data_IF_704816531150
#
_entry.id   IF_704816531150
#
_cell.length_a   1.000
_cell.length_b   1.000
_cell.length_c   1.000
_cell.angle_alpha   90.00
_cell.angle_beta   90.00
_cell.angle_gamma   90.00
#
_symmetry.space_group_name_H-M   'P 1'
#
loop_
_entity.id
_entity.type
_entity.pdbx_description
1 polymer ?
#
# COMPACT_ATOMS: atom_id res chain seq x y z
N UNK A 1 -42.18 14.77 40.98
CA UNK A 1 -40.61 14.81 42.01
C UNK A 1 -39.49 14.63 42.27
N UNK A 2 -38.63 15.27 42.06
CA UNK A 2 -37.49 15.40 41.54
C UNK A 2 -36.13 14.06 41.32
N UNK A 3 -35.47 14.06 40.17
CA UNK A 3 -34.25 14.48 40.00
C UNK A 3 -33.51 13.98 40.85
N UNK A 4 -32.34 13.55 40.44
CA UNK A 4 -31.30 13.20 41.28
C UNK A 4 -30.29 12.62 39.93
N UNK A 5 -29.43 13.56 39.64
CA UNK A 5 -28.30 13.63 38.79
C UNK A 5 -26.83 12.89 39.38
N UNK A 6 -26.31 11.92 39.18
CA UNK A 6 -25.22 11.82 39.66
C UNK A 6 -24.22 11.34 38.08
N UNK A 7 -23.41 12.65 38.31
CA UNK A 7 -21.92 12.53 37.67
C UNK A 7 -21.04 12.06 37.96
N UNK A 8 -20.43 10.87 37.58
CA UNK A 8 -18.99 10.27 37.74
C UNK A 8 -18.34 10.56 37.26
N UNK A 9 -17.13 11.80 37.04
CA UNK A 9 -16.01 11.86 36.26
C UNK A 9 -15.00 10.67 37.22
N UNK A 10 -14.62 10.01 35.51
CA UNK A 10 -13.51 9.17 36.15
C UNK A 10 -12.41 9.92 35.14
N UNK A 11 -11.32 11.07 35.65
CA UNK A 11 -9.88 11.26 34.91
C UNK A 11 -9.18 10.06 35.28
N UNK A 12 -8.91 9.93 34.00
CA UNK A 12 -8.01 8.80 33.70
C UNK A 12 -6.96 9.40 33.26
N UNK A 13 -5.76 9.67 33.56
CA UNK A 13 -4.49 10.43 33.10
C UNK A 13 -3.82 9.47 31.89
N UNK A 14 -4.15 9.38 30.75
CA UNK A 14 -3.69 8.86 29.89
C UNK A 14 -1.57 10.17 29.73
N UNK A 15 -1.16 9.63 30.57
CA UNK A 15 0.31 9.52 30.29
C UNK A 15 0.71 9.84 28.54
N UNK A 16 0.35 10.56 27.77
CA UNK A 16 0.94 10.79 26.21
C UNK A 16 2.11 10.87 26.58
N UNK A 17 2.58 9.78 25.90
CA UNK A 17 4.37 9.64 26.01
C UNK A 17 4.41 10.05 24.29
N UNK A 18 4.93 11.91 24.30
CA UNK A 18 5.28 12.36 23.91
C UNK A 18 6.27 11.89 23.50
N UNK A 19 6.39 10.95 22.15
CA UNK A 19 8.12 10.60 21.18
C UNK A 19 7.97 12.10 19.82
N UNK A 20 8.46 12.67 20.74
CA UNK A 20 9.47 13.66 19.86
C UNK A 20 10.12 12.96 18.88
N UNK A 21 9.35 12.76 17.76
CA UNK A 21 9.60 12.47 16.24
C UNK A 21 10.03 13.74 15.48
N UNK A 22 11.72 14.11 15.96
CA UNK A 22 11.99 15.31 15.23
C UNK A 22 11.60 15.69 13.75
N UNK A 23 10.63 15.93 13.70
CA UNK A 23 10.08 16.66 12.43
C UNK A 23 11.56 17.54 11.84
N UNK A 24 12.60 16.86 11.17
CA UNK A 24 13.29 17.46 10.06
C UNK A 24 12.00 17.95 8.77
N UNK A 25 11.78 19.10 9.09
CA UNK A 25 10.84 20.15 8.26
C UNK A 25 11.84 19.79 7.75
N UNK A 26 12.01 19.22 6.32
CA UNK A 26 12.69 19.00 4.56
C UNK A 26 12.30 20.75 4.65
N UNK A 27 12.78 21.86 4.53
CA UNK A 27 12.69 22.82 4.29
C UNK A 27 13.31 22.92 2.95
N UNK A 28 12.12 22.92 1.97
CA UNK A 28 12.31 22.73 0.73
C UNK A 28 13.17 24.32 0.70
N UNK A 29 13.75 24.49 -0.11
CA UNK A 29 14.82 25.54 0.23
C UNK A 29 13.91 26.65 -0.92
N UNK A 30 13.46 27.95 -0.23
CA UNK A 30 12.74 28.97 -1.42
C UNK A 30 13.55 29.47 -1.96
N UNK A 31 14.12 28.84 -2.81
CA UNK A 31 15.34 29.71 -3.91
C UNK A 31 14.45 30.70 -4.68
N UNK A 32 14.96 32.64 -3.92
CA UNK A 32 14.09 33.16 -3.90
C UNK A 32 13.73 33.00 -5.95
N UNK A 33 12.76 33.09 -6.17
CA UNK A 33 12.35 33.59 -7.34
C UNK A 33 13.55 34.78 -7.74
N UNK A 34 14.37 34.72 -8.54
CA UNK A 34 14.60 36.09 -9.27
C UNK A 34 14.09 36.52 -10.52
N UNK A 35 13.15 37.45 -10.13
CA UNK A 35 12.53 38.61 -10.51
C UNK A 35 13.18 38.30 -12.40
N UNK A 36 12.47 37.57 -13.62
CA UNK A 36 13.50 37.82 -15.09
C UNK A 36 13.44 39.13 -15.54
N UNK A 37 14.43 39.73 -15.30
CA UNK A 37 14.66 41.15 -16.11
C UNK A 37 13.99 40.98 -17.44
N UNK A 38 13.40 42.10 -18.29
CA UNK A 38 12.49 42.05 -19.53
C UNK A 38 13.85 42.74 -20.22
N UNK A 39 13.94 41.73 -21.57
CA UNK A 39 14.07 41.85 -22.67
C UNK A 39 15.74 41.44 -22.96
N UNK A 40 16.24 40.77 -23.24
CA UNK A 40 17.52 40.44 -24.17
C UNK A 40 16.98 39.43 -25.04
N UNK A 41 17.99 39.58 -25.79
CA UNK A 41 18.35 38.63 -27.40
C UNK A 41 17.85 37.63 -27.09
N UNK A 42 17.40 36.57 -28.51
CA UNK A 42 16.65 35.18 -28.45
C UNK A 42 17.58 34.25 -27.71
N UNK A 43 18.46 34.39 -27.66
CA UNK A 43 19.51 33.55 -27.50
C UNK A 43 19.66 33.39 -25.63
N UNK A 44 19.21 34.84 -25.17
CA UNK A 44 19.24 34.74 -23.64
C UNK A 44 17.80 34.52 -22.94
N UNK A 45 16.67 34.42 -23.79
CA UNK A 45 15.67 33.95 -23.37
C UNK A 45 15.61 32.08 -23.58
N UNK A 46 16.40 31.51 -24.42
CA UNK A 46 15.96 29.94 -24.72
C UNK A 46 17.13 30.01 -23.66
N UNK A 47 18.18 30.31 -23.00
CA UNK A 47 18.77 30.22 -21.74
C UNK A 47 18.04 30.24 -20.40
N UNK A 48 17.21 31.15 -20.48
CA UNK A 48 15.94 30.92 -19.20
C UNK A 48 15.07 29.97 -19.45
N UNK A 49 15.10 29.63 -21.07
CA UNK A 49 13.65 28.58 -20.97
C UNK A 49 14.11 27.59 -20.19
N UNK A 50 15.60 26.96 -20.87
CA UNK A 50 16.49 25.48 -20.32
C UNK A 50 16.59 25.76 -18.69
N UNK A 51 16.90 26.80 -18.29
CA UNK A 51 16.45 26.60 -16.38
C UNK A 51 15.26 26.86 -16.21
N UNK A 52 14.45 26.97 -16.41
CA UNK A 52 12.93 27.33 -15.51
C UNK A 52 12.51 25.66 -16.35
N UNK A 53 12.62 25.18 -17.58
CA UNK A 53 12.77 24.06 -17.60
C UNK A 53 13.58 23.00 -16.47
N UNK A 54 14.94 22.97 -16.14
CA UNK A 54 15.35 22.11 -15.14
C UNK A 54 14.80 22.86 -13.99
N UNK A 55 14.30 23.76 -13.40
CA UNK A 55 13.26 23.84 -12.25
C UNK A 55 12.10 23.31 -12.28
N UNK A 56 11.50 23.17 -13.06
CA UNK A 56 10.05 22.24 -13.30
C UNK A 56 10.41 20.59 -13.07
N UNK A 57 11.60 20.12 -13.64
CA UNK A 57 11.96 19.01 -13.60
C UNK A 57 12.20 18.68 -12.15
N UNK A 58 12.89 19.89 -11.53
CA UNK A 58 13.50 19.23 -9.97
C UNK A 58 12.14 19.13 -9.05
N UNK A 59 11.07 20.36 -9.62
CA UNK A 59 9.69 20.09 -8.66
C UNK A 59 9.02 18.80 -9.32
N UNK A 60 8.88 18.14 -10.34
CA UNK A 60 8.60 17.11 -11.15
C UNK A 60 9.10 15.86 -10.10
N UNK A 61 10.53 15.89 -9.88
CA UNK A 61 11.17 14.91 -9.42
C UNK A 61 10.64 14.90 -7.70
N UNK A 62 11.14 16.31 -7.23
CA UNK A 62 9.99 16.23 -5.24
C UNK A 62 8.70 15.54 -5.42
N UNK A 63 8.19 16.01 -5.95
CA UNK A 63 6.63 15.78 -6.04
C UNK A 63 6.35 13.88 -6.73
N UNK A 64 7.39 13.10 -7.90
CA UNK A 64 7.77 11.88 -7.54
C UNK A 64 7.89 11.60 -6.25
N UNK A 65 9.23 11.75 -5.42
CA UNK A 65 9.77 11.31 -4.36
C UNK A 65 8.51 11.36 -3.02
N UNK A 66 7.92 12.52 -3.43
CA UNK A 66 6.25 12.91 -1.94
C UNK A 66 5.18 11.67 -2.44
N UNK A 67 5.17 11.74 -3.38
CA UNK A 67 4.06 10.37 -4.43
C UNK A 67 4.14 9.15 -3.66
N UNK A 68 5.21 8.76 -4.53
CA UNK A 68 5.60 7.30 -3.86
C UNK A 68 5.86 7.43 -2.32
N UNK A 69 6.65 8.41 -1.48
CA UNK A 69 6.30 7.98 -0.10
C UNK A 69 5.00 8.20 0.80
N UNK A 70 3.44 8.82 0.06
CA UNK A 70 2.60 8.81 0.32
C UNK A 70 2.15 7.33 -0.13
N UNK A 71 2.51 6.80 -1.47
CA UNK A 71 2.15 5.71 -1.72
C UNK A 71 2.43 4.12 -0.52
N UNK A 72 3.52 4.34 -0.46
CA UNK A 72 4.15 3.55 0.72
C UNK A 72 3.15 3.51 1.81
N UNK A 73 2.86 4.54 2.35
CA UNK A 73 2.31 4.72 3.79
C UNK A 73 0.79 4.14 3.43
N UNK A 74 0.14 4.45 2.35
CA UNK A 74 -1.25 4.10 2.08
C UNK A 74 -1.23 2.43 1.84
N UNK A 75 -0.27 2.28 1.17
CA UNK A 75 0.06 0.60 0.97
C UNK A 75 0.06 0.11 2.46
N UNK A 76 0.95 -0.14 3.61
CA UNK A 76 0.63 0.03 4.66
C UNK A 76 -0.39 0.35 5.72
N UNK A 77 -0.96 0.87 5.42
CA UNK A 77 -2.78 1.33 6.01
C UNK A 77 -3.59 0.34 5.59
N UNK A 78 -3.40 -0.10 3.99
CA UNK A 78 -4.60 -1.09 3.45
C UNK A 78 -4.10 -2.41 4.11
N UNK A 79 -2.71 -2.85 4.27
CA UNK A 79 -2.17 -3.59 4.45
C UNK A 79 -2.84 -4.09 6.37
N UNK A 80 -2.36 -3.19 6.78
CA UNK A 80 -2.77 -3.18 8.77
C UNK A 80 -4.78 -2.91 9.04
N UNK A 81 -4.91 -2.23 8.04
CA UNK A 81 -6.52 -2.27 8.09
C UNK A 81 -7.31 -3.86 7.71
N UNK A 82 -6.96 -4.51 6.68
CA UNK A 82 -7.05 -6.29 6.20
C UNK A 82 -6.91 -6.72 7.68
N UNK A 83 -5.32 -6.97 8.34
CA UNK A 83 -5.27 -7.71 9.47
C UNK A 83 -6.39 -6.78 10.71
N UNK A 84 -6.38 -5.82 10.79
CA UNK A 84 -7.65 -5.30 11.96
C UNK A 84 -8.84 -6.51 11.66
N UNK A 85 -9.27 -6.28 10.29
CA UNK A 85 -10.65 -6.84 9.80
C UNK A 85 -10.85 -8.33 10.36
N UNK A 86 -9.34 -8.56 9.97
CA UNK A 86 -9.19 -10.75 10.27
C UNK A 86 -9.16 -10.71 11.48
N UNK A 87 -8.16 -9.64 12.33
CA UNK A 87 -8.24 -10.13 14.20
C UNK A 87 -9.37 -10.30 14.82
N UNK A 88 -10.05 -8.95 14.11
CA UNK A 88 -11.81 -8.82 14.61
C UNK A 88 -12.55 -9.69 14.56
N UNK A 89 -12.49 -10.40 13.46
CA UNK A 89 -13.12 -12.09 12.89
C UNK A 89 -12.75 -13.06 13.96
N UNK A 90 -11.47 -13.12 14.16
CA UNK A 90 -11.20 -14.49 14.68
C UNK A 90 -11.69 -13.76 16.34
N UNK A 91 -11.32 -12.80 16.78
CA UNK A 91 -12.03 -12.63 18.29
C UNK A 91 -13.36 -12.63 18.40
N UNK A 92 -14.27 -12.29 17.45
CA UNK A 92 -15.30 -13.08 17.56
C UNK A 92 -15.99 -14.44 17.47
N UNK A 93 -15.10 -15.20 17.13
CA UNK A 93 -15.31 -16.76 16.62
C UNK A 93 -15.09 -17.22 17.86
N UNK A 94 -13.65 -16.88 18.41
CA UNK A 94 -13.20 -17.19 19.83
C UNK A 94 -13.79 -16.94 20.84
N UNK A 95 -14.17 -15.39 21.13
CA UNK A 95 -15.70 -15.15 22.27
C UNK A 95 -16.65 -16.30 22.13
N UNK A 96 -17.06 -16.39 21.28
CA UNK A 96 -18.61 -17.30 20.60
C UNK A 96 -18.32 -18.76 21.29
N UNK A 97 -16.76 -19.19 20.98
CA UNK A 97 -16.14 -20.86 21.38
C UNK A 97 -16.52 -20.54 22.59
N UNK A 98 -16.01 -19.80 23.52
CA UNK A 98 -15.80 -19.70 24.82
C UNK A 98 -16.87 -19.33 25.66
N UNK A 99 -18.10 -18.68 25.41
CA UNK A 99 -19.36 -18.92 25.73
C UNK A 99 -20.49 -20.08 25.38
N UNK A 100 -20.08 -20.86 24.62
CA UNK A 100 -20.56 -22.28 24.27
C UNK A 100 -20.39 -22.76 25.52
N UNK A 101 -18.60 -23.00 25.51
CA UNK A 101 -18.04 -24.13 26.47
C UNK A 101 -18.32 -23.90 27.72
N UNK A 102 -18.57 -22.71 28.10
CA UNK A 102 -18.73 -21.93 29.65
C UNK A 102 -20.40 -22.39 29.66
N UNK A 103 -21.55 -22.35 28.70
CA UNK A 103 -22.99 -22.51 28.86
C UNK A 103 -22.75 -23.98 29.04
N UNK A 104 -21.80 -25.35 28.25
CA UNK A 104 -21.71 -26.03 28.31
C UNK A 104 -21.44 -26.48 29.87
N UNK A 105 -20.43 -26.28 30.66
CA UNK A 105 -19.72 -26.09 32.03
C UNK A 105 -20.68 -25.95 33.12
N UNK A 106 -21.44 -24.39 32.55
CA UNK A 106 -23.00 -24.43 33.82
C UNK A 106 -24.40 -25.13 33.45
N UNK A 107 -24.04 -25.52 32.76
CA UNK A 107 -25.39 -27.28 32.50
C UNK A 107 -25.25 -28.05 33.34
N UNK A 108 -23.83 -28.28 33.22
CA UNK A 108 -22.97 -29.68 34.20
C UNK A 108 -22.87 -29.11 35.25
N UNK A 109 -22.58 -27.76 35.91
CA UNK A 109 -22.52 -27.43 37.19
C UNK A 109 -24.00 -27.26 37.74
N UNK A 110 -25.02 -27.60 37.24
CA UNK A 110 -26.61 -27.03 37.36
C UNK A 110 -26.27 -28.94 37.82
N UNK A 111 -26.66 -29.76 36.80
CA UNK A 111 -26.90 -31.15 37.04
C UNK A 111 -25.97 -31.53 38.21
N UNK A 112 -24.68 -31.41 38.71
CA UNK A 112 -24.38 -32.08 39.60
C UNK A 112 -24.63 -30.85 40.84
N UNK A 113 -24.93 -29.90 40.78
CA UNK A 113 -25.57 -29.55 42.38
C UNK A 113 -27.14 -30.03 42.41
N UNK A 114 -28.01 -30.59 41.39
CA UNK A 114 -29.25 -30.84 41.86
C UNK A 114 -29.40 -32.41 41.74
N UNK A 115 -28.27 -33.05 41.82
CA UNK A 115 -28.76 -34.27 41.69
C UNK A 115 -27.35 -35.17 43.02
N UNK A 116 -26.71 -34.25 43.98
CA UNK A 116 -25.58 -34.00 44.86
C UNK A 116 -24.49 -35.04 44.39
N UNK A 117 -23.75 -34.97 45.45
CA UNK A 117 -22.59 -35.76 45.83
C UNK A 117 -23.30 -37.24 46.05
N UNK A 118 -24.12 -37.17 46.50
CA UNK A 118 -24.64 -38.56 47.05
C UNK A 118 -24.90 -39.55 45.46
N UNK A 119 -24.83 -38.68 44.54
CA UNK A 119 -25.64 -39.79 42.86
C UNK A 119 -24.36 -40.65 42.40
N UNK A 120 -23.22 -39.76 43.06
CA UNK A 120 -22.08 -40.86 42.41
C UNK A 120 -21.57 -41.76 43.16
N UNK A 121 -21.96 -41.66 44.63
CA UNK A 121 -21.28 -42.97 45.21
C UNK A 121 -23.03 -43.82 45.41
N UNK A 122 -24.13 -43.28 45.31
CA UNK A 122 -25.13 -44.62 44.71
C UNK A 122 -24.88 -45.03 43.61
N UNK A 123 -24.19 -44.42 42.66
CA UNK A 123 -23.89 -45.36 41.46
C UNK A 123 -23.13 -46.07 41.81
N UNK A 124 -22.00 -45.97 42.59
CA UNK A 124 -20.64 -47.27 42.92
C UNK A 124 -21.12 -47.81 43.76
N UNK A 125 -21.67 -47.55 44.55
CA UNK A 125 -22.57 -48.79 45.65
C UNK A 125 -23.72 -49.69 45.08
N UNK A 126 -24.29 -48.90 44.12
CA UNK A 126 -25.43 -49.54 43.81
C UNK A 126 -25.14 -50.92 42.99
N UNK A 127 -23.72 -51.37 42.53
CA UNK A 127 -23.80 -52.26 41.60
C UNK A 127 -23.98 -54.17 42.26
N UNK A 128 -24.10 -54.64 41.34
CA UNK A 128 -24.60 -55.75 41.80
C UNK A 128 -23.39 -56.90 42.08
N UNK A 129 -22.32 -56.88 41.40
CA UNK A 129 -21.07 -57.59 41.35
C UNK A 129 -19.75 -56.70 41.27
N UNK A 130 -18.63 -57.36 41.02
CA UNK A 130 -17.02 -56.68 40.82
C UNK A 130 -17.28 -56.38 39.45
N UNK A 131 -17.85 -57.10 38.16
CA UNK A 131 -17.82 -56.22 36.99
C UNK A 131 -18.53 -55.12 36.89
N UNK A 132 -19.55 -55.15 36.98
CA UNK A 132 -20.43 -54.11 37.16
C UNK A 132 -19.94 -52.59 38.17
N UNK A 133 -19.47 -53.10 39.18
CA UNK A 133 -18.58 -51.79 39.77
C UNK A 133 -17.48 -51.15 38.85
N UNK A 134 -16.52 -52.38 38.67
CA UNK A 134 -15.19 -51.60 37.54
C UNK A 134 -16.07 -50.56 36.45
N UNK A 135 -17.15 -51.64 35.89
CA UNK A 135 -17.41 -50.53 34.60
C UNK A 135 -17.73 -49.60 34.79
N UNK A 136 -18.98 -49.12 36.26
CA UNK A 136 -19.18 -48.13 36.72
C UNK A 136 -17.91 -46.90 36.99
N UNK A 137 -17.16 -47.21 37.79
CA UNK A 137 -15.89 -46.64 38.14
C UNK A 137 -14.82 -46.36 36.74
N UNK A 138 -14.81 -47.14 36.15
CA UNK A 138 -14.24 -46.44 34.47
C UNK A 138 -15.41 -45.02 34.31
N UNK A 139 -16.64 -45.47 33.95
CA UNK A 139 -17.65 -44.67 33.69
C UNK A 139 -17.29 -42.72 34.54
N UNK A 140 -17.36 -43.27 35.86
CA UNK A 140 -17.22 -42.08 36.37
C UNK A 140 -15.89 -41.29 36.19
N UNK A 141 -14.64 -42.04 35.95
CA UNK A 141 -13.15 -41.68 36.07
C UNK A 141 -13.31 -41.10 34.41
N UNK A 142 -13.68 -41.61 33.72
CA UNK A 142 -14.25 -40.74 32.21
C UNK A 142 -14.71 -39.44 32.26
N UNK A 143 -15.64 -39.60 33.04
CA UNK A 143 -16.61 -38.36 33.26
C UNK A 143 -15.36 -37.13 34.00
N UNK A 144 -15.08 -37.35 35.25
CA UNK A 144 -14.17 -36.90 35.44
C UNK A 144 -12.74 -35.85 35.03
N UNK A 145 -12.46 -36.81 34.06
CA UNK A 145 -11.83 -36.85 33.11
C UNK A 145 -12.23 -35.51 32.02
N UNK A 146 -13.11 -35.52 31.13
CA UNK A 146 -14.02 -34.73 30.31
C UNK A 146 -13.90 -33.80 31.10
N UNK A 147 -14.41 -32.95 31.99
CA UNK A 147 -15.06 -32.31 32.92
C UNK A 147 -13.75 -31.51 33.20
N UNK A 148 -12.68 -32.33 33.47
CA UNK A 148 -10.99 -31.35 33.90
C UNK A 148 -10.81 -30.68 32.74
N UNK A 149 -10.97 -31.87 31.63
CA UNK A 149 -10.44 -31.25 30.34
C UNK A 149 -11.24 -30.00 29.64
N UNK A 150 -12.41 -30.13 30.24
CA UNK A 150 -13.66 -29.10 29.66
C UNK A 150 -13.13 -27.42 30.45
N UNK A 151 -12.56 -27.72 31.80
CA UNK A 151 -12.02 -26.85 32.21
C UNK A 151 -10.75 -26.00 31.43
N UNK A 152 -10.20 -27.03 31.15
CA UNK A 152 -8.77 -26.53 31.09
C UNK A 152 -8.59 -25.71 29.18
N UNK A 153 -9.56 -25.99 28.78
CA UNK A 153 -9.87 -25.50 27.59
C UNK A 153 -10.65 -24.31 27.45
N UNK A 154 -11.60 -24.18 28.63
CA UNK A 154 -12.26 -23.18 28.76
C UNK A 154 -11.30 -21.69 29.39
N UNK A 155 -9.96 -22.38 30.12
CA UNK A 155 -8.68 -21.41 30.39
C UNK A 155 -8.08 -20.96 29.43
N UNK A 156 -7.31 -21.75 28.22
CA UNK A 156 -6.40 -21.51 27.35
C UNK A 156 -7.53 -20.77 26.38
N UNK A 157 -8.69 -21.21 26.23
CA UNK A 157 -9.81 -20.38 25.29
C UNK A 157 -9.79 -18.71 26.00
N UNK A 158 -10.16 -18.31 27.11
CA UNK A 158 -9.93 -16.80 27.99
C UNK A 158 -8.25 -16.45 27.19
N UNK A 159 -7.71 -17.32 27.54
CA UNK A 159 -5.64 -16.87 27.62
C UNK A 159 -5.93 -16.41 26.30
N UNK A 160 -6.36 -16.96 25.28
CA UNK A 160 -6.44 -16.73 23.78
C UNK A 160 -7.32 -15.71 23.22
N UNK A 161 -8.45 -15.24 24.06
CA UNK A 161 -9.23 -14.11 23.92
C UNK A 161 -8.54 -12.85 24.27
N UNK A 162 -7.41 -13.04 25.82
CA UNK A 162 -6.82 -11.76 26.29
C UNK A 162 -5.65 -11.84 24.97
N UNK A 163 -4.71 -12.63 24.40
CA UNK A 163 -3.65 -12.44 23.44
C UNK A 163 -4.40 -11.75 22.44
N UNK A 164 -5.99 -12.10 22.03
CA UNK A 164 -5.96 -11.57 20.61
C UNK A 164 -6.25 -10.24 20.63
N UNK A 165 -7.18 -9.93 21.62
CA UNK A 165 -7.38 -8.40 22.47
C UNK A 165 -6.23 -7.08 22.02
N UNK A 166 -5.40 -8.24 22.74
CA UNK A 166 -4.01 -7.42 22.69
C UNK A 166 -3.35 -7.00 21.64
N UNK A 167 -3.42 -8.49 20.77
CA UNK A 167 -2.74 -7.89 19.31
C UNK A 167 -3.99 -7.13 18.63
N UNK A 168 -5.32 -7.18 18.86
CA UNK A 168 -5.86 -6.13 18.24
C UNK A 168 -5.92 -4.85 18.58
N UNK A 169 -5.29 -4.13 19.85
CA UNK A 169 -5.58 -3.24 20.17
C UNK A 169 -4.33 -2.56 19.94
N UNK A 170 -2.99 -3.17 19.58
CA UNK A 170 -1.76 -2.71 19.28
C UNK A 170 -1.92 -2.73 17.41
N UNK A 171 -2.49 -3.53 16.74
CA UNK A 171 -2.38 -3.18 15.35
C UNK A 171 -3.54 -1.78 15.21
N UNK A 172 -4.68 -1.71 16.03
CA UNK A 172 -5.17 -0.35 15.79
C UNK A 172 -4.47 0.98 15.90
N UNK A 173 -3.52 0.82 17.20
CA UNK A 173 -2.72 1.65 17.46
C UNK A 173 -2.21 2.26 15.75
N UNK A 174 -1.09 0.95 14.96
CA UNK A 174 -0.58 1.39 14.29
C UNK A 174 -1.51 2.24 13.05
N UNK A 175 -2.24 1.42 13.31
CA UNK A 175 -3.53 1.83 12.09
C UNK A 175 -3.56 3.19 12.16
N UNK A 176 -3.60 3.64 13.39
CA UNK A 176 -4.10 5.44 13.50
C UNK A 176 -3.07 6.02 13.39
N UNK A 177 -1.62 5.74 13.66
CA UNK A 177 -0.21 5.75 13.37
C UNK A 177 -0.43 6.34 11.94
N UNK A 178 -0.43 5.83 11.31
CA UNK A 178 -0.54 5.34 9.60
C UNK A 178 -1.47 6.47 9.29
N UNK A 179 -2.71 6.52 9.30
CA UNK A 179 -3.66 8.02 8.86
C UNK A 179 -2.92 9.06 9.31
N UNK A 180 -2.44 9.00 10.34
CA UNK A 180 -1.89 10.46 10.34
C UNK A 180 -0.71 10.63 9.24
N UNK A 181 0.43 9.31 9.36
CA UNK A 181 1.19 9.81 8.50
C UNK A 181 0.71 10.13 6.93
N UNK A 182 -0.06 8.98 6.31
CA UNK A 182 -0.99 9.77 5.52
C UNK A 182 -1.83 10.83 5.49
N UNK A 183 -2.10 11.18 5.81
CA UNK A 183 -2.36 12.81 5.85
C UNK A 183 -1.72 13.71 5.45
N UNK A 184 -0.40 13.77 6.57
CA UNK A 184 0.67 14.38 6.37
C UNK A 184 1.29 14.37 4.72
N UNK A 185 1.48 13.37 4.62
CA UNK A 185 2.16 12.93 3.29
C UNK A 185 1.51 13.27 1.68
N UNK A 186 0.10 13.07 2.07
CA UNK A 186 -0.92 13.56 1.34
C UNK A 186 -0.99 15.17 1.15
N UNK A 187 -0.98 16.03 2.19
CA UNK A 187 -0.93 17.28 1.92
C UNK A 187 0.82 18.21 2.05
N UNK A 188 1.71 17.37 1.91
CA UNK A 188 2.89 17.27 1.46
C UNK A 188 2.67 17.30 -0.34
N UNK A 189 2.29 16.33 -0.77
CA UNK A 189 2.05 16.12 -2.36
C UNK A 189 0.77 17.20 -2.43
N UNK A 190 -0.46 17.81 -2.14
CA UNK A 190 -0.75 19.06 -2.54
C UNK A 190 -0.38 20.32 -2.49
N UNK A 191 1.12 20.68 -1.43
CA UNK A 191 1.52 21.27 -1.49
C UNK A 191 2.46 21.51 -2.64
N UNK A 192 3.12 20.83 -2.65
CA UNK A 192 4.26 20.29 -3.84
C UNK A 192 3.62 21.21 -5.51
N UNK A 193 2.15 20.54 -5.74
CA UNK A 193 1.44 20.62 -6.78
C UNK A 193 1.14 21.93 -7.02
N UNK A 194 0.61 22.42 -6.04
CA UNK A 194 0.06 24.15 -5.43
C UNK A 194 1.70 24.98 -6.10
N UNK A 195 2.49 24.65 -5.29
CA UNK A 195 3.80 25.08 -5.69
C UNK A 195 4.12 25.15 -7.31
N UNK A 196 4.59 23.87 -7.84
CA UNK A 196 4.60 23.62 -9.50
C UNK A 196 3.72 24.73 -10.31
N UNK A 197 2.26 25.01 -9.62
CA UNK A 197 1.34 25.74 -9.98
C UNK A 197 1.71 26.90 -10.28
N UNK A 198 2.09 27.79 -9.00
CA UNK A 198 2.42 29.03 -8.88
C UNK A 198 3.51 29.63 -9.66
N UNK A 199 4.50 28.56 -9.61
CA UNK A 199 5.64 28.50 -10.50
C UNK A 199 5.14 28.58 -11.90
N UNK A 200 4.72 27.50 -12.66
CA UNK A 200 3.86 27.91 -13.92
C UNK A 200 2.98 29.36 -14.19
N UNK A 201 2.15 29.31 -13.50
CA UNK A 201 1.67 30.71 -13.21
C UNK A 201 2.76 31.94 -13.59
N UNK A 202 3.55 32.22 -13.04
CA UNK A 202 4.73 33.27 -12.89
C UNK A 202 6.06 33.21 -13.64
N UNK A 203 5.55 32.34 -15.16
CA UNK A 203 6.44 32.53 -16.04
C UNK A 203 6.57 33.39 -17.13
N UNK A 204 6.84 34.31 -17.72
CA UNK A 204 6.76 35.08 -18.73
C UNK A 204 5.98 34.55 -19.84
N UNK A 205 4.88 34.80 -21.18
CA UNK A 205 4.59 34.30 -22.31
C UNK A 205 5.64 34.14 -23.34
N UNK A 206 6.63 34.57 -23.29
CA UNK A 206 7.57 34.18 -24.35
C UNK A 206 8.06 33.40 -24.08
N UNK A 207 8.47 32.81 -22.63
CA UNK A 207 9.16 31.53 -22.10
C UNK A 207 8.43 30.40 -22.38
N UNK A 208 6.84 30.80 -21.80
CA UNK A 208 5.56 29.92 -22.44
C UNK A 208 5.80 29.01 -23.66
N UNK A 209 5.91 30.30 -24.40
CA UNK A 209 5.95 29.80 -25.85
C UNK A 209 7.45 29.14 -26.60
N UNK A 210 8.40 29.53 -25.60
CA UNK A 210 9.40 28.33 -25.83
C UNK A 210 9.40 27.13 -25.92
N UNK A 211 8.84 26.71 -24.55
CA UNK A 211 8.40 25.41 -23.45
C UNK A 211 7.73 24.53 -24.15
N UNK A 212 6.44 25.19 -24.97
CA UNK A 212 5.31 24.76 -25.57
C UNK A 212 5.96 24.00 -26.36
N UNK A 213 7.17 24.85 -27.39
CA UNK A 213 7.52 24.63 -28.35
C UNK A 213 8.89 23.17 -28.09
N UNK A 214 9.41 23.27 -27.44
CA UNK A 214 9.83 22.08 -26.32
C UNK A 214 9.38 20.84 -26.29
N UNK A 215 8.23 21.19 -25.92
CA UNK A 215 7.27 20.61 -24.99
C UNK A 215 6.47 19.46 -26.46
N UNK A 216 6.15 20.37 -27.93
CA UNK A 216 6.03 19.58 -29.21
C UNK A 216 6.90 18.65 -29.62
N UNK A 217 8.38 19.40 -30.03
CA UNK A 217 9.50 18.65 -30.00
C UNK A 217 9.39 17.25 -29.65
N UNK A 218 9.75 17.31 -28.06
CA UNK A 218 9.73 15.46 -27.03
C UNK A 218 8.41 14.75 -27.30
N UNK A 219 7.23 15.56 -28.06
CA UNK A 219 6.21 14.84 -28.26
C UNK A 219 6.46 14.16 -29.63
N UNK A 220 6.55 14.44 -30.37
CA UNK A 220 7.47 14.22 -31.88
C UNK A 220 8.46 13.13 -31.44
N UNK A 221 9.82 13.37 -30.88
CA UNK A 221 10.61 12.87 -30.48
C UNK A 221 9.61 11.09 -30.03
N UNK A 222 8.74 11.24 -28.82
CA UNK A 222 8.01 10.08 -28.55
C UNK A 222 7.48 9.22 -29.47
N UNK A 223 6.82 9.70 -30.00
CA UNK A 223 5.85 9.53 -31.11
C UNK A 223 6.75 8.40 -31.99
N UNK A 224 7.68 9.13 -32.66
CA UNK A 224 8.66 8.52 -33.14
C UNK A 224 9.27 7.31 -32.75
N UNK A 225 9.76 7.18 -31.65
CA UNK A 225 9.74 6.03 -30.35
C UNK A 225 8.54 4.88 -30.36
N UNK A 226 7.28 5.48 -30.00
CA UNK A 226 6.52 4.52 -30.04
C UNK A 226 6.19 3.88 -31.43
N UNK A 227 6.74 4.51 -32.47
CA UNK A 227 7.05 3.88 -33.74
C UNK A 227 7.94 2.00 -33.83
N UNK A 228 8.89 2.93 -33.50
CA UNK A 228 10.05 2.01 -33.30
C UNK A 228 9.59 1.07 -32.63
N UNK A 229 9.01 1.14 -30.93
CA UNK A 229 9.25 0.81 -30.28
C UNK A 229 7.85 -0.80 -30.57
N UNK A 230 7.09 -0.31 -31.47
CA UNK A 230 5.70 -1.58 -31.76
C UNK A 230 6.26 -2.15 -33.02
N UNK A 231 7.14 -1.57 -33.96
CA UNK A 231 7.87 -2.46 -34.43
C UNK A 231 8.78 -3.37 -34.20
N UNK A 232 9.68 -3.07 -33.65
CA UNK A 232 10.47 -3.77 -32.45
C UNK A 232 9.47 -5.01 -31.69
N UNK A 233 8.45 -4.49 -31.08
CA UNK A 233 7.89 -6.26 -30.28
C UNK A 233 7.34 -6.66 -31.54
N UNK A 234 6.54 -6.06 -32.17
CA UNK A 234 5.98 -7.07 -33.56
C UNK A 234 6.87 -8.37 -34.38
N UNK A 235 8.09 -7.80 -34.38
CA UNK A 235 9.33 -8.49 -34.79
C UNK A 235 9.99 -9.77 -33.33
N UNK A 236 9.56 -8.93 -32.03
CA UNK A 236 9.85 -10.34 -31.22
C UNK A 236 9.02 -11.52 -31.24
N UNK A 237 10.00 -12.71 -30.95
CA UNK A 237 9.14 -13.64 -31.32
C UNK A 237 8.26 -13.94 -29.78
N UNK A 238 6.98 -14.54 -30.12
CA UNK A 238 6.00 -14.82 -28.80
C UNK A 238 6.65 -15.24 -27.22
N UNK A 239 7.26 -14.23 -26.83
CA UNK A 239 7.47 -14.17 -25.39
C UNK A 239 5.92 -13.73 -24.60
N UNK A 240 5.98 -14.54 -23.15
CA UNK A 240 4.87 -14.08 -22.45
C UNK A 240 5.35 -12.34 -22.01
N UNK A 241 6.35 -12.20 -21.58
CA UNK A 241 6.96 -10.96 -21.64
C UNK A 241 6.60 -9.96 -22.43
N UNK A 242 6.42 -10.12 -23.95
CA UNK A 242 6.63 -9.84 -25.16
C UNK A 242 4.76 -8.58 -25.05
N UNK A 243 3.96 -9.73 -24.18
CA UNK A 243 2.68 -9.71 -24.22
C UNK A 243 2.47 -8.72 -23.17
N UNK A 244 3.34 -8.49 -21.97
CA UNK A 244 3.08 -7.45 -21.15
C UNK A 244 3.67 -5.91 -21.38
N UNK A 245 4.61 -5.89 -22.59
CA UNK A 245 5.48 -4.90 -22.79
C UNK A 245 4.29 -4.30 -24.31
N UNK A 246 3.65 -4.94 -24.82
CA UNK A 246 2.57 -4.83 -25.44
C UNK A 246 1.14 -4.49 -25.23
N UNK A 247 1.28 -4.58 -23.68
CA UNK A 247 -0.53 -4.46 -23.11
C UNK A 247 0.19 -2.99 -22.50
N UNK A 248 1.38 -2.82 -22.18
CA UNK A 248 1.78 -1.08 -21.37
C UNK A 248 1.41 0.10 -22.85
N UNK A 249 1.80 -1.03 -23.69
CA UNK A 249 1.50 0.40 -25.05
C UNK A 249 0.34 0.54 -25.37
N UNK A 250 -0.44 -0.32 -25.15
CA UNK A 250 -2.67 -0.06 -25.17
C UNK A 250 -2.83 1.16 -24.53
N UNK A 251 -1.72 1.67 -23.37
CA UNK A 251 -1.87 3.21 -22.50
C UNK A 251 -1.23 3.90 -22.84
N UNK A 252 -0.61 4.39 -24.25
CA UNK A 252 0.28 5.23 -24.80
C UNK A 252 -0.94 6.28 -24.49
N UNK A 253 -0.69 7.88 -24.65
CA UNK A 253 -1.33 9.08 -24.47
C UNK A 253 -2.51 9.33 -23.23
N UNK A 254 -2.48 8.43 -22.16
CA UNK A 254 -3.00 8.31 -21.21
C UNK A 254 -2.55 9.26 -19.79
N UNK A 255 -3.13 10.20 -19.62
CA UNK A 255 -2.54 11.30 -18.81
C UNK A 255 -2.23 11.17 -17.49
N UNK A 256 -1.05 11.25 -17.15
CA UNK A 256 -0.35 11.18 -15.70
C UNK A 256 -1.54 11.78 -14.53
N UNK A 257 -1.57 11.28 -14.05
CA UNK A 257 -2.13 11.70 -12.56
C UNK A 257 -1.54 10.80 -11.02
N UNK A 258 -1.12 11.49 -10.26
CA UNK A 258 -0.64 11.51 -8.95
C UNK A 258 -1.64 10.33 -8.73
N UNK A 259 -1.11 9.30 -7.62
CA UNK A 259 -1.74 7.99 -7.24
C UNK A 259 -2.90 7.61 -8.26
N UNK A 260 -2.64 7.79 -9.36
CA UNK A 260 -3.68 6.84 -10.74
C UNK A 260 -3.21 5.37 -10.85
N UNK A 261 -3.78 4.25 -10.83
CA UNK A 261 -4.05 3.30 -10.68
C UNK A 261 -4.91 2.61 -12.26
N UNK A 262 -5.27 3.07 -13.41
CA UNK A 262 -5.82 3.06 -13.91
C UNK A 262 -7.24 2.61 -14.40
N UNK A 263 -8.24 1.95 -15.00
CA UNK A 263 -9.90 2.66 -15.28
C UNK A 263 -10.64 2.45 -13.61
N UNK A 264 -11.30 3.36 -13.31
CA UNK A 264 -12.19 3.61 -12.64
C UNK A 264 -11.09 4.29 -11.41
N UNK A 265 -9.84 4.41 -11.28
CA UNK A 265 -9.26 4.93 -10.45
C UNK A 265 -8.34 6.00 -10.41
N UNK A 266 -9.07 6.66 -10.80
CA UNK A 266 -8.53 8.03 -10.79
C UNK A 266 -8.97 9.28 -9.75
N UNK A 267 -8.19 9.51 -9.43
CA UNK A 267 -8.29 10.64 -7.93
C UNK A 267 -9.29 11.79 -7.78
N UNK A 268 -8.79 12.74 -8.99
CA UNK A 268 -9.70 13.14 -9.28
C UNK A 268 -11.20 13.27 -9.81
N UNK A 269 -11.08 12.00 -10.50
CA UNK A 269 -12.41 11.42 -11.32
C UNK A 269 -12.93 12.40 -12.68
N UNK A 270 -12.22 12.99 -13.11
CA UNK A 270 -11.69 13.97 -14.28
C UNK A 270 -11.69 13.22 -14.89
N UNK A 271 -10.88 12.46 -15.29
CA UNK A 271 -10.76 11.19 -16.23
C UNK A 271 -10.89 9.82 -15.82
N UNK A 272 -11.44 8.84 -16.99
CA UNK A 272 -12.15 7.86 -16.66
C UNK A 272 -11.20 6.71 -16.71
N UNK A 273 -9.55 6.99 -17.36
CA UNK A 273 -8.08 6.38 -16.89
C UNK A 273 -7.70 7.20 -16.56
N UNK A 274 -6.37 7.22 -16.02
CA UNK A 274 -5.01 7.71 -15.11
C UNK A 274 -4.08 6.81 -14.82
N UNK A 275 -2.85 7.46 -14.93
CA UNK A 275 -1.55 6.55 -14.27
C UNK A 275 -0.84 7.30 -13.60
N UNK A 276 -0.11 6.93 -12.68
CA UNK A 276 1.33 7.50 -12.35
C UNK A 276 2.19 6.31 -12.76
N UNK A 277 3.49 6.32 -12.34
CA UNK A 277 4.20 5.10 -12.82
C UNK A 277 4.40 4.19 -12.11
N UNK A 278 4.08 4.01 -10.60
CA UNK A 278 4.04 2.55 -10.43
C UNK A 278 2.56 2.14 -10.25
N UNK A 279 1.39 2.84 -10.85
CA UNK A 279 -0.08 2.36 -11.16
C UNK A 279 -0.13 1.87 -12.26
N UNK A 280 0.72 2.18 -13.49
CA UNK A 280 0.97 2.11 -14.48
C UNK A 280 1.47 0.32 -14.67
N UNK A 281 2.27 0.11 -14.36
CA UNK A 281 2.96 -0.88 -13.82
C UNK A 281 2.36 -2.00 -13.12
N UNK A 282 1.41 -1.82 -12.32
CA UNK A 282 0.83 -2.32 -11.22
C UNK A 282 -0.84 -3.03 -12.13
N UNK A 283 -0.88 -1.98 -12.48
CA UNK A 283 -2.44 -2.12 -13.44
C UNK A 283 -2.00 -3.46 -14.58
N UNK A 284 -1.07 -2.71 -15.46
CA UNK A 284 -0.31 -3.78 -16.54
C UNK A 284 -0.08 -5.59 -16.39
N UNK A 285 0.39 -5.74 -14.78
CA UNK A 285 1.30 -6.85 -14.33
C UNK A 285 -0.46 -7.58 -13.72
N UNK A 286 -0.74 -6.76 -13.20
CA UNK A 286 -2.13 -7.30 -12.77
C UNK A 286 -2.99 -7.97 -13.83
N UNK A 287 -2.93 -7.23 -14.74
CA UNK A 287 -4.08 -8.20 -16.29
C UNK A 287 -2.93 -9.59 -16.31
N UNK A 288 -1.75 -9.76 -16.29
CA UNK A 288 -1.34 -11.21 -16.78
C UNK A 288 -1.41 -12.06 -14.93
N UNK A 289 -2.05 -11.60 -14.15
CA UNK A 289 -2.01 -12.15 -12.64
C UNK A 289 -0.97 -12.15 -11.79
N UNK A 290 -0.81 -11.29 -11.80
CA UNK A 290 1.04 -10.82 -10.84
C UNK A 290 0.52 -9.24 -10.27
N UNK A 291 0.67 -9.44 -8.92
CA UNK A 291 0.29 -8.80 -8.19
C UNK A 291 1.46 -7.85 -7.80
N UNK A 292 1.20 -6.48 -7.65
CA UNK A 292 2.42 -5.92 -7.38
C UNK A 292 2.09 -4.87 -6.57
N UNK A 293 2.70 -4.15 -5.79
CA UNK A 293 1.81 -2.96 -4.85
C UNK A 293 2.32 -1.87 -5.48
N UNK A 294 1.68 -0.53 -4.98
CA UNK A 294 1.96 0.99 -5.80
C UNK A 294 2.57 1.74 -5.42
N UNK A 295 4.01 1.17 -5.43
CA UNK A 295 5.02 1.62 -5.12
C UNK A 295 5.92 1.49 -5.63
N UNK A 296 7.42 2.47 -6.41
CA UNK A 296 8.24 2.07 -7.17
C UNK A 296 9.54 1.19 -6.22
N UNK A 297 9.51 2.26 -5.40
CA UNK A 297 10.73 1.48 -4.25
C UNK A 297 10.49 -0.31 -4.28
N UNK A 298 8.94 -0.12 -3.88
CA UNK A 298 8.10 -1.65 -2.91
C UNK A 298 8.30 -2.73 -4.16
N UNK A 299 8.05 -2.16 -5.06
CA UNK A 299 8.21 -3.15 -6.48
C UNK A 299 9.96 -3.32 -7.02
N UNK A 300 10.43 -2.36 -6.44
CA UNK A 300 12.07 -2.94 -6.92
C UNK A 300 12.74 -3.74 -6.31
N UNK A 301 12.32 -3.70 -4.45
CA UNK A 301 12.17 -4.45 -3.70
C UNK A 301 11.96 -6.39 -3.64
N UNK A 302 10.68 -6.27 -4.34
CA UNK A 302 10.37 -7.54 -4.41
C UNK A 302 10.70 -8.29 -6.35
N UNK A 303 10.95 -7.64 -6.80
CA UNK A 303 11.89 -8.48 -8.61
C UNK A 303 13.40 -8.80 -8.06
N UNK A 304 13.16 -9.89 -9.17
CA UNK A 304 14.45 -10.59 -9.53
C UNK A 304 15.39 -9.42 -10.16
N UNK A 305 16.75 -9.17 -9.67
CA UNK A 305 17.30 -7.81 -10.46
C UNK A 305 17.55 -9.11 -11.37
N UNK A 306 17.93 -8.06 -12.46
CA UNK A 306 18.14 -8.43 -13.90
C UNK A 306 19.62 -7.98 -14.42
N UNK A 307 20.43 -7.66 -14.63
CA UNK A 307 21.59 -6.57 -15.46
C UNK A 307 20.86 -6.49 -17.09
N UNK A 308 21.25 -5.49 -17.44
CA UNK A 308 20.96 -4.52 -18.44
C UNK A 308 20.82 -5.65 -19.43
N UNK A 309 22.36 -6.25 -19.75
CA UNK A 309 22.08 -7.06 -20.74
C UNK A 309 21.72 -8.54 -21.20
N UNK A 310 20.51 -8.84 -20.28
CA UNK A 310 19.54 -9.70 -20.11
C UNK A 310 18.25 -9.26 -19.99
N UNK A 311 17.95 -8.01 -19.45
CA UNK A 311 16.85 -6.99 -19.77
C UNK A 311 15.77 -7.94 -21.03
N UNK A 312 14.51 -8.51 -20.87
CA UNK A 312 13.89 -8.03 -22.45
C UNK A 312 12.75 -7.33 -21.95
N UNK A 313 12.16 -7.12 -22.97
CA UNK A 313 10.54 -6.26 -23.09
C UNK A 313 9.66 -6.91 -22.05
N UNK A 314 9.05 -6.05 -21.25
CA UNK A 314 8.38 -5.92 -20.09
C UNK A 314 9.41 -6.35 -18.96
N UNK A 315 10.06 -6.49 -18.50
CA UNK A 315 11.10 -6.27 -17.48
C UNK A 315 10.62 -4.41 -16.82
N UNK A 316 10.82 -4.85 -15.30
CA UNK A 316 10.57 -3.19 -14.72
C UNK A 316 11.83 -2.53 -14.98
N UNK A 317 12.27 -0.86 -15.17
CA UNK A 317 13.24 -0.20 -14.88
C UNK A 317 12.83 0.68 -14.17
N UNK A 318 14.08 1.00 -13.06
CA UNK A 318 13.70 2.07 -12.11
C UNK A 318 14.59 3.00 -11.50
N UNK A 319 14.20 4.21 -11.51
CA UNK A 319 15.43 4.99 -11.29
C UNK A 319 15.22 5.70 -10.06
N UNK A 320 16.25 5.92 -9.97
CA UNK A 320 16.47 6.83 -8.09
C UNK A 320 17.16 5.79 -7.06
N UNK A 321 17.35 6.52 -5.80
CA UNK A 321 17.72 5.63 -4.94
C UNK A 321 17.37 6.15 -3.44
N UNK A 322 16.33 5.73 -2.63
CA UNK A 322 15.63 4.87 -3.10
C UNK A 322 14.85 4.97 -4.20
N UNK A 323 14.35 3.93 -5.28
CA UNK A 323 13.50 4.21 -6.18
C UNK A 323 11.88 4.93 -6.16
N UNK A 324 12.39 6.12 -7.35
CA UNK A 324 11.19 6.90 -7.39
C UNK A 324 10.32 6.99 -8.22
N UNK A 325 11.04 6.16 -9.54
CA UNK A 325 10.25 6.36 -11.08
C UNK A 325 10.42 4.69 -11.28
N UNK A 326 9.49 4.65 -11.88
CA UNK A 326 9.78 3.19 -12.83
C UNK A 326 8.88 3.29 -14.27
N UNK A 327 9.19 2.40 -14.86
CA UNK A 327 8.81 2.02 -16.11
C UNK A 327 9.15 0.49 -16.93
N UNK A 328 8.66 0.43 -17.82
CA UNK A 328 8.36 -0.96 -18.29
C UNK A 328 9.49 -0.98 -19.50
N UNK A 329 10.73 -1.84 -19.94
CA UNK A 329 11.65 -1.68 -20.89
C UNK A 329 10.79 -2.42 -21.84
N UNK A 330 11.14 -2.02 -23.12
CA UNK A 330 10.54 -2.69 -24.46
C UNK A 330 11.55 -2.91 -25.58
N UNK A 331 13.08 -3.09 -24.94
CA UNK A 331 14.10 -3.44 -25.75
C UNK A 331 14.79 -1.83 -26.53
N UNK A 332 15.99 -2.39 -26.81
CA UNK A 332 16.63 -1.28 -27.47
C UNK A 332 16.61 0.12 -27.08
N UNK A 333 17.37 0.11 -26.23
CA UNK A 333 17.29 1.15 -25.32
C UNK A 333 15.88 2.03 -24.57
N UNK A 334 14.73 1.75 -25.49
CA UNK A 334 13.18 2.04 -24.96
C UNK A 334 12.75 1.32 -23.66
N UNK A 335 12.03 2.28 -23.02
CA UNK A 335 11.00 1.90 -22.14
C UNK A 335 9.36 3.05 -21.93
N UNK A 336 8.83 2.36 -21.66
CA UNK A 336 7.00 2.99 -21.40
C UNK A 336 7.14 3.41 -20.30
N UNK A 337 6.23 4.99 -19.95
CA UNK A 337 6.11 5.34 -18.68
C UNK A 337 5.30 6.16 -18.62
N UNK A 338 4.98 6.27 -17.61
CA UNK A 338 3.73 7.57 -17.16
C UNK A 338 4.94 8.60 -16.07
N UNK A 339 5.44 9.54 -16.54
CA UNK A 339 6.39 10.27 -16.34
C UNK A 339 6.18 11.73 -15.31
N UNK A 340 5.02 11.96 -15.05
CA UNK A 340 4.88 12.94 -14.29
C UNK A 340 3.99 13.67 -14.39
N UNK A 341 3.45 15.10 -13.55
CA UNK A 341 2.05 15.91 -13.42
C UNK A 341 1.85 16.25 -14.86
N UNK A 342 1.10 16.53 -15.80
CA UNK A 342 0.64 17.34 -17.35
C UNK A 342 1.30 16.61 -17.63
N UNK A 343 1.98 15.38 -18.22
CA UNK A 343 2.21 14.66 -19.16
C UNK A 343 1.28 13.42 -19.29
N UNK A 344 1.86 12.22 -20.17
CA UNK A 344 0.84 11.48 -20.48
C UNK A 344 2.04 10.41 -20.73
N UNK A 345 0.92 8.99 -20.43
CA UNK A 345 1.69 7.59 -21.08
C UNK A 345 2.56 7.41 -22.32
N UNK A 346 3.92 7.87 -22.32
CA UNK A 346 4.67 7.42 -23.61
C UNK A 346 6.09 6.84 -23.25
N UNK A 347 6.50 6.34 -24.63
CA UNK A 347 7.88 5.79 -24.85
C UNK A 347 9.14 7.11 -24.55
N UNK A 348 10.23 6.41 -24.02
CA UNK A 348 11.47 7.55 -23.53
C UNK A 348 12.75 6.49 -23.85
N UNK A 349 13.66 7.16 -24.25
CA UNK A 349 15.13 6.47 -24.34
C UNK A 349 15.33 6.14 -22.83
N UNK A 350 16.06 4.98 -22.28
CA UNK A 350 16.82 4.51 -21.06
C UNK A 350 18.18 5.44 -20.98
N UNK A 351 18.71 5.52 -21.69
CA UNK A 351 20.04 6.47 -21.53
C UNK A 351 19.83 7.65 -21.89
N UNK A 352 18.67 8.31 -21.75
CA UNK A 352 18.22 9.52 -21.44
C UNK A 352 18.05 10.05 -20.40
N UNK A 353 18.27 9.18 -19.15
CA UNK A 353 18.00 8.72 -17.99
C UNK A 353 19.77 8.58 -17.19
N UNK A 354 20.48 8.91 -16.55
CA UNK A 354 21.27 8.95 -15.56
C UNK A 354 21.56 8.54 -14.06
N UNK A 355 20.22 8.37 -14.19
CA UNK A 355 19.96 7.76 -12.15
C UNK A 355 19.10 6.55 -12.21
N UNK A 356 19.44 5.56 -13.62
CA UNK A 356 18.57 3.79 -13.33
C UNK A 356 19.64 3.55 -11.86
N UNK A 357 18.61 3.01 -11.21
CA UNK A 357 18.79 2.12 -10.36
C UNK A 357 18.85 0.65 -10.56
N UNK A 358 18.15 0.30 -11.62
CA UNK A 358 18.15 -1.50 -11.77
C UNK A 358 17.13 -1.73 -12.61
N UNK A 359 17.03 -3.03 -13.05
CA UNK A 359 15.81 -4.05 -13.91
C UNK A 359 15.64 -5.13 -12.84
N UNK A 360 14.39 -5.08 -13.01
CA UNK A 360 13.59 -6.25 -11.96
C UNK A 360 12.58 -7.22 -13.18
N UNK A 361 12.54 -8.36 -12.78
CA UNK A 361 11.90 -9.17 -14.03
C UNK A 361 10.63 -9.96 -12.76
N UNK A 362 9.54 -9.74 -12.90
CA UNK A 362 8.50 -10.71 -12.44
C UNK A 362 7.93 -11.81 -12.97
N UNK A 363 7.51 -13.03 -12.55
CA UNK A 363 7.28 -14.07 -13.24
C UNK A 363 6.18 -14.69 -12.33
N UNK A 364 4.80 -15.11 -12.88
CA UNK A 364 4.08 -15.91 -12.00
C UNK A 364 4.68 -16.91 -11.09
N UNK A 365 4.62 -16.94 -9.70
CA UNK A 365 4.75 -17.65 -8.93
C UNK A 365 4.30 -19.07 -8.80
#
# INVERSE_FOLDING_TARGET
MRLGSITKEKSGSAAVLALLVAFTLIMIPTSGVKAVPPSGDLASKSQQAGEISNQINALDKDLAVATEAYDRVKYELDSITDKVDETRQRLSEIKESLKERRSTLNARAVTLYKNGRTSMLEVLLGTKDLDDFLKRADYVARVAENDASLIQRIKSTRDSVADVERQLSEQQRQQEGLVEQAAAKKNQVEAGLAQRQAFLNSINQDIQKLLEQETRQRAEESAALEKQAQEQLANTPNAPSSDIANTAMKYLGIPYHLAGEGPGKCPTGEHRICFDCSGLTKYVYMLFGIELPHNAAMQYDRGIKVPLSQAKPGDLVFFGSPAHHVGMYLGNDMFVQAPHTGDVVKVSKLSARSDLSGICRFTKG
#
